data_IF_355929993643
#
_entry.id   IF_355929993643
#
_cell.length_a   1.000
_cell.length_b   1.000
_cell.length_c   1.000
_cell.angle_alpha   90.00
_cell.angle_beta   90.00
_cell.angle_gamma   90.00
#
_symmetry.space_group_name_H-M   'P 1'
#
loop_
_entity.id
_entity.type
_entity.pdbx_description
1 polymer ?
#
# COMPACT_ATOMS: atom_id res chain seq x y z
N UNK A 1 -63.70 -9.49 70.82
CA UNK A 1 -64.34 -10.40 69.58
C UNK A 1 -63.00 -11.19 69.39
N UNK A 2 -62.36 -12.38 69.59
CA UNK A 2 -61.27 -12.86 68.63
C UNK A 2 -61.86 -13.59 67.40
N UNK A 3 -61.24 -13.45 66.34
CA UNK A 3 -61.57 -14.73 65.45
C UNK A 3 -59.94 -14.65 64.75
N UNK A 4 -58.90 -15.26 64.93
CA UNK A 4 -58.26 -16.08 64.13
C UNK A 4 -58.59 -17.52 63.59
N UNK A 5 -58.16 -17.69 62.20
CA UNK A 5 -56.90 -19.08 62.19
C UNK A 5 -56.32 -18.29 60.94
N UNK A 6 -54.40 -18.33 61.09
CA UNK A 6 -53.46 -19.81 60.99
C UNK A 6 -54.39 -20.03 59.23
N UNK A 7 -53.02 -20.29 58.59
CA UNK A 7 -51.90 -20.57 58.26
C UNK A 7 -51.25 -20.94 56.92
N UNK A 8 -50.41 -21.17 56.28
CA UNK A 8 -49.49 -21.37 55.44
C UNK A 8 -50.57 -21.99 53.95
N UNK A 9 -49.55 -21.19 52.76
CA UNK A 9 -49.35 -22.11 52.11
C UNK A 9 -47.84 -21.35 51.71
N UNK A 10 -46.98 -21.35 51.57
CA UNK A 10 -45.38 -21.10 50.99
C UNK A 10 -45.56 -22.61 50.34
N UNK A 11 -45.27 -22.78 49.16
CA UNK A 11 -44.58 -23.53 47.48
C UNK A 11 -43.55 -23.31 46.70
N UNK A 12 -42.65 -23.82 46.82
CA UNK A 12 -40.99 -23.21 46.51
C UNK A 12 -40.57 -22.54 45.23
N UNK A 13 -41.40 -21.84 44.52
CA UNK A 13 -41.34 -21.51 43.11
C UNK A 13 -41.51 -19.77 42.68
N UNK A 14 -41.18 -19.06 43.80
CA UNK A 14 -41.43 -17.45 44.06
C UNK A 14 -42.02 -16.48 42.45
N UNK A 15 -43.23 -17.27 42.33
CA UNK A 15 -43.55 -16.39 41.27
C UNK A 15 -45.57 -16.19 41.48
N UNK A 16 -45.83 -15.11 41.48
CA UNK A 16 -47.10 -14.73 41.71
C UNK A 16 -48.11 -15.28 40.67
N UNK A 17 -48.77 -16.02 40.53
CA UNK A 17 -50.00 -16.51 39.94
C UNK A 17 -50.91 -14.65 39.35
N UNK A 18 -50.85 -14.54 38.33
CA UNK A 18 -51.55 -13.35 37.60
C UNK A 18 -53.00 -13.76 36.66
N UNK A 19 -53.86 -13.69 37.80
CA UNK A 19 -55.12 -13.87 37.37
C UNK A 19 -55.74 -12.57 36.66
N UNK A 20 -55.84 -12.80 34.64
CA UNK A 20 -56.30 -11.58 33.91
C UNK A 20 -57.74 -11.51 34.07
N UNK A 21 -58.55 -10.66 34.89
CA UNK A 21 -59.91 -10.52 34.52
C UNK A 21 -60.09 -9.41 33.17
N UNK A 22 -60.53 -9.51 32.36
CA UNK A 22 -60.74 -8.39 31.38
C UNK A 22 -62.18 -7.45 31.89
N UNK A 23 -62.10 -6.85 31.68
CA UNK A 23 -63.21 -5.64 31.39
C UNK A 23 -62.72 -3.76 30.89
N UNK A 24 -63.27 -3.76 29.84
CA UNK A 24 -62.67 -2.84 28.90
C UNK A 24 -62.89 -1.31 29.62
N UNK A 25 -62.95 -0.01 29.22
CA UNK A 25 -62.92 1.27 28.62
C UNK A 25 -62.80 1.82 30.04
N UNK A 26 -61.92 2.49 30.02
CA UNK A 26 -62.47 4.25 29.34
C UNK A 26 -60.63 5.33 29.31
N UNK A 27 -60.66 5.96 28.34
CA UNK A 27 -59.36 6.83 28.27
C UNK A 27 -59.08 7.90 28.97
N UNK A 28 -58.39 8.02 30.36
CA UNK A 28 -57.87 9.69 29.73
C UNK A 28 -56.34 9.17 29.93
N UNK A 29 -56.08 10.22 28.82
CA UNK A 29 -55.00 10.89 28.73
C UNK A 29 -54.36 12.25 30.18
N UNK A 30 -53.39 11.38 30.92
CA UNK A 30 -52.75 11.88 31.47
C UNK A 30 -51.03 12.50 31.34
N UNK A 31 -51.28 14.02 30.95
CA UNK A 31 -49.75 14.46 30.30
C UNK A 31 -48.68 14.43 31.12
N UNK A 32 -47.74 13.16 30.64
CA UNK A 32 -46.62 12.77 31.93
C UNK A 32 -45.73 13.95 31.75
N UNK A 33 -45.18 15.02 32.52
CA UNK A 33 -44.34 15.66 32.17
C UNK A 33 -43.16 15.20 32.37
N UNK A 34 -42.23 15.43 31.45
CA UNK A 34 -40.88 14.08 31.16
C UNK A 34 -40.04 15.08 32.15
N UNK A 35 -39.62 14.65 33.49
CA UNK A 35 -38.84 15.01 34.12
C UNK A 35 -37.39 14.56 33.65
N UNK A 36 -36.40 15.66 33.18
CA UNK A 36 -34.72 15.50 32.62
C UNK A 36 -34.08 14.14 33.61
N UNK A 37 -33.65 13.37 33.08
CA UNK A 37 -32.84 12.59 33.34
C UNK A 37 -31.30 13.25 33.77
N UNK A 38 -30.98 13.33 35.05
CA UNK A 38 -29.88 14.08 35.78
C UNK A 38 -28.59 13.31 34.63
N UNK A 39 -28.07 14.46 34.02
CA UNK A 39 -26.89 13.73 33.22
C UNK A 39 -25.71 13.05 34.13
N UNK A 40 -25.08 11.70 33.64
CA UNK A 40 -23.82 11.39 34.35
C UNK A 40 -22.99 12.54 34.49
N UNK A 41 -22.29 12.79 36.00
CA UNK A 41 -21.23 13.68 36.07
C UNK A 41 -20.30 14.18 34.87
N UNK A 42 -19.78 14.63 34.03
CA UNK A 42 -18.70 14.59 32.85
C UNK A 42 -17.47 14.10 33.16
N UNK A 43 -17.08 14.18 34.49
CA UNK A 43 -15.97 13.68 35.29
C UNK A 43 -15.86 12.40 35.04
N UNK A 44 -16.63 11.38 34.50
CA UNK A 44 -16.44 9.86 34.35
C UNK A 44 -16.21 9.45 33.01
N UNK A 45 -16.73 10.58 31.75
CA UNK A 45 -16.26 10.54 30.60
C UNK A 45 -14.95 11.09 30.53
N UNK A 46 -14.91 11.86 31.33
CA UNK A 46 -13.58 12.65 30.91
C UNK A 46 -11.85 11.14 31.79
N UNK A 47 -12.06 11.21 33.17
CA UNK A 47 -11.83 10.02 33.67
C UNK A 47 -11.39 8.82 32.65
N UNK A 48 -12.30 8.23 31.37
CA UNK A 48 -12.75 7.43 30.96
C UNK A 48 -11.49 7.51 29.54
N UNK A 49 -11.79 9.06 28.99
CA UNK A 49 -10.80 9.45 27.92
C UNK A 49 -8.99 9.56 28.14
N UNK A 50 -9.06 10.35 29.72
CA UNK A 50 -7.97 10.33 30.53
C UNK A 50 -7.53 8.96 30.01
N UNK A 51 -7.85 7.94 30.51
CA UNK A 51 -7.38 6.45 30.52
C UNK A 51 -7.05 5.98 28.91
N UNK A 52 -7.97 6.08 28.54
CA UNK A 52 -7.37 5.72 26.96
C UNK A 52 -6.53 6.58 26.42
N UNK A 53 -6.61 7.18 26.52
CA UNK A 53 -5.05 8.46 26.06
C UNK A 53 -3.94 8.02 26.96
N UNK A 54 -3.73 7.49 27.85
CA UNK A 54 -2.60 7.19 28.66
C UNK A 54 -2.41 5.77 28.04
N UNK A 55 -3.18 4.67 27.95
CA UNK A 55 -2.87 3.71 27.47
C UNK A 55 -2.43 3.62 26.01
N UNK A 56 -2.64 4.77 25.12
CA UNK A 56 -2.39 4.42 23.64
C UNK A 56 -1.31 5.51 23.65
N UNK A 57 -0.85 6.29 24.42
CA UNK A 57 0.50 6.70 24.73
C UNK A 57 1.66 5.58 25.64
N UNK A 58 1.15 5.02 26.35
CA UNK A 58 2.44 3.80 26.74
C UNK A 58 2.17 2.77 26.04
N UNK A 59 1.63 2.54 24.89
CA UNK A 59 1.58 1.35 23.71
C UNK A 59 2.56 2.38 22.59
N UNK A 60 2.30 3.22 22.52
CA UNK A 60 3.29 3.98 21.75
C UNK A 60 4.55 4.33 21.90
N UNK A 61 5.07 4.53 23.12
CA UNK A 61 6.07 4.43 23.80
C UNK A 61 7.22 3.35 23.61
N UNK A 62 6.36 1.90 24.17
CA UNK A 62 6.91 0.42 24.30
C UNK A 62 6.95 0.11 22.53
N UNK A 63 6.19 0.81 21.35
CA UNK A 63 6.48 0.23 20.29
C UNK A 63 7.90 1.19 19.86
N UNK A 64 7.92 2.40 19.54
CA UNK A 64 9.12 3.56 20.11
C UNK A 64 10.04 2.51 20.83
N UNK A 65 9.97 1.91 21.47
CA UNK A 65 11.29 1.37 22.53
C UNK A 65 11.67 0.32 21.93
N UNK A 66 10.80 -0.59 21.43
CA UNK A 66 11.51 -1.29 20.52
C UNK A 66 11.90 -1.68 19.30
N UNK A 67 11.37 -0.46 18.72
CA UNK A 67 12.25 -0.13 17.54
C UNK A 67 13.41 0.87 17.34
N UNK A 68 13.59 1.93 18.55
CA UNK A 68 14.96 2.08 19.05
C UNK A 68 15.67 0.92 19.00
N UNK A 69 15.53 0.06 20.16
CA UNK A 69 16.26 -1.15 20.61
C UNK A 69 17.05 -1.90 18.55
N UNK A 70 15.96 -1.74 18.21
CA UNK A 70 16.05 -2.95 17.25
C UNK A 70 17.09 -2.18 15.89
N UNK A 71 17.48 -1.27 16.21
CA UNK A 71 17.84 -0.42 15.68
C UNK A 71 19.33 -1.01 15.03
N UNK A 72 19.56 -1.47 14.21
CA UNK A 72 20.96 -2.38 14.49
C UNK A 72 22.19 -0.96 14.12
N UNK A 73 23.05 -1.33 15.33
CA UNK A 73 24.55 -0.24 15.43
C UNK A 73 24.87 -0.38 13.55
N UNK A 74 24.69 0.32 12.94
CA UNK A 74 25.18 0.58 11.49
C UNK A 74 26.80 1.72 11.91
N UNK A 75 27.52 0.91 12.38
CA UNK A 75 29.14 1.25 12.40
C UNK A 75 29.08 2.71 11.75
N UNK A 76 29.73 3.83 12.47
CA UNK A 76 30.55 5.02 12.20
C UNK A 76 31.58 5.03 11.90
N UNK A 77 32.15 4.71 10.79
CA UNK A 77 33.77 4.69 9.96
C UNK A 77 33.51 6.37 9.59
N UNK A 78 33.92 7.00 10.44
CA UNK A 78 34.47 8.86 9.77
C UNK A 78 35.78 8.82 9.34
N UNK A 79 35.93 9.86 8.07
CA UNK A 79 36.97 10.35 7.59
C UNK A 79 37.28 9.68 6.44
N UNK A 80 37.31 10.20 5.28
CA UNK A 80 38.50 11.20 5.02
C UNK A 80 37.96 11.82 3.39
N UNK A 81 38.40 13.08 4.11
CA UNK A 81 38.03 14.21 3.24
C UNK A 81 39.37 14.42 2.18
N UNK A 82 39.34 14.06 0.87
CA UNK A 82 39.88 14.51 -0.03
C UNK A 82 39.87 15.53 -1.18
N UNK A 83 40.26 16.82 -1.43
CA UNK A 83 40.33 17.85 -1.95
C UNK A 83 40.43 17.50 -3.46
N UNK A 84 39.40 18.35 -4.43
CA UNK A 84 39.70 18.06 -5.81
C UNK A 84 39.69 19.55 -6.29
N UNK A 85 41.11 19.74 -7.02
CA UNK A 85 41.20 20.76 -7.80
C UNK A 85 41.61 20.10 -9.39
N UNK A 86 40.66 20.67 -10.48
CA UNK A 86 40.63 20.73 -11.71
C UNK A 86 42.00 20.68 -12.18
N UNK A 87 42.45 20.00 -13.39
CA UNK A 87 43.98 20.47 -14.05
C UNK A 87 43.53 19.91 -15.62
N UNK A 88 43.29 20.62 -16.44
CA UNK A 88 42.95 20.58 -18.01
C UNK A 88 44.39 19.83 -18.81
N UNK A 89 44.69 19.41 -19.72
CA UNK A 89 45.40 19.47 -21.41
C UNK A 89 46.83 19.15 -20.65
N UNK A 90 47.57 18.08 -21.84
CA UNK A 90 47.37 18.41 -22.94
C UNK A 90 48.77 17.08 -23.52
N UNK A 91 48.41 16.70 -24.40
CA UNK A 91 49.10 15.80 -25.75
C UNK A 91 50.54 15.30 -25.34
N UNK A 92 50.89 14.11 -25.81
CA UNK A 92 51.72 13.60 -26.81
C UNK A 92 51.77 11.62 -27.06
N UNK A 93 51.43 11.25 -28.26
CA UNK A 93 52.49 10.84 -28.95
C UNK A 93 53.07 9.29 -28.35
N UNK A 94 52.28 8.24 -28.63
CA UNK A 94 53.07 7.02 -29.74
C UNK A 94 54.52 6.52 -28.73
N UNK A 95 54.72 4.90 -29.35
CA UNK A 95 55.01 3.89 -28.05
C UNK A 95 56.43 3.57 -28.31
N UNK A 96 56.33 2.39 -27.18
CA UNK A 96 57.90 1.33 -27.63
C UNK A 96 57.70 0.21 -26.93
N UNK A 97 57.61 -0.68 -27.29
CA UNK A 97 58.23 -2.15 -27.39
C UNK A 97 58.93 -2.55 -25.77
N UNK A 98 58.43 -3.57 -25.21
CA UNK A 98 58.60 -5.60 -25.85
C UNK A 98 59.98 -5.72 -24.58
N UNK A 99 59.75 -6.92 -24.75
CA UNK A 99 60.12 -7.84 -24.01
C UNK A 99 60.54 -8.04 -22.43
N UNK A 100 59.77 -9.09 -21.45
CA UNK A 100 61.11 -10.74 -21.35
C UNK A 100 59.85 -11.54 -21.07
N UNK A 101 59.96 -12.59 -21.15
CA UNK A 101 59.19 -13.73 -20.91
C UNK A 101 60.01 -14.19 -19.77
N UNK A 102 59.43 -14.92 -18.75
CA UNK A 102 59.79 -16.27 -18.17
C UNK A 102 58.42 -17.17 -17.87
N UNK A 103 58.74 -18.34 -17.90
CA UNK A 103 58.08 -19.37 -18.34
C UNK A 103 57.42 -19.84 -16.80
N UNK A 104 56.08 -20.19 -17.20
CA UNK A 104 55.61 -21.28 -15.65
C UNK A 104 53.90 -22.28 -16.87
N UNK A 105 54.41 -23.48 -16.31
CA UNK A 105 53.79 -24.33 -16.56
C UNK A 105 52.00 -24.46 -16.86
N UNK A 106 51.07 -25.01 -17.69
CA UNK A 106 50.22 -24.61 -18.15
C UNK A 106 48.90 -25.53 -16.66
N UNK A 107 48.85 -25.20 -15.96
CA UNK A 107 47.65 -25.26 -15.08
C UNK A 107 46.21 -25.30 -16.11
N UNK A 108 45.43 -26.50 -16.11
CA UNK A 108 44.18 -26.08 -17.03
C UNK A 108 43.21 -25.30 -16.12
N UNK A 109 43.25 -24.11 -16.71
CA UNK A 109 42.03 -22.96 -16.40
C UNK A 109 40.49 -23.56 -16.40
N UNK A 110 40.18 -24.51 -15.43
CA UNK A 110 38.68 -24.62 -15.77
C UNK A 110 37.88 -23.52 -16.39
N UNK A 111 37.75 -23.73 -17.04
CA UNK A 111 36.92 -22.25 -17.79
C UNK A 111 35.37 -22.77 -16.99
N UNK A 112 35.12 -21.88 -15.99
CA UNK A 112 33.78 -21.68 -15.31
C UNK A 112 32.99 -20.73 -16.56
N UNK A 113 32.61 -21.52 -17.63
CA UNK A 113 31.94 -21.07 -18.91
C UNK A 113 30.19 -20.53 -18.30
N UNK A 114 29.83 -19.40 -18.35
CA UNK A 114 28.49 -18.77 -18.17
C UNK A 114 28.49 -18.71 -16.74
N UNK A 115 28.93 -17.41 -15.76
CA UNK A 115 28.10 -16.34 -15.02
C UNK A 115 26.72 -16.78 -16.23
N UNK A 116 25.51 -16.93 -16.14
CA UNK A 116 24.84 -17.20 -16.56
C UNK A 116 24.18 -15.73 -16.08
N UNK A 117 23.90 -14.12 -17.37
CA UNK A 117 23.74 -13.33 -17.06
C UNK A 117 22.32 -13.15 -17.22
N UNK A 118 21.54 -12.61 -16.15
CA UNK A 118 20.30 -12.14 -16.70
C UNK A 118 20.03 -11.39 -17.48
N UNK A 119 18.87 -11.93 -18.27
CA UNK A 119 18.11 -11.42 -19.17
C UNK A 119 17.83 -9.67 -18.54
N UNK A 120 17.14 -9.98 -17.37
CA UNK A 120 16.86 -8.44 -16.87
C UNK A 120 17.71 -7.97 -15.76
N UNK A 121 17.70 -6.85 -15.81
CA UNK A 121 18.18 -5.72 -14.29
C UNK A 121 18.62 -7.05 -13.37
N UNK A 122 19.37 -6.37 -11.99
CA UNK A 122 19.29 -6.72 -11.03
C UNK A 122 17.70 -6.35 -10.34
N UNK A 123 17.07 -6.95 -9.08
CA UNK A 123 15.68 -6.82 -8.65
C UNK A 123 14.69 -6.56 -9.38
N UNK A 124 14.79 -6.65 -11.06
CA UNK A 124 13.67 -7.16 -11.48
C UNK A 124 13.39 -8.46 -12.05
N UNK A 125 11.81 -8.60 -12.25
CA UNK A 125 11.40 -10.10 -11.88
C UNK A 125 11.31 -10.10 -13.86
N UNK A 126 11.92 -11.15 -14.26
CA UNK A 126 11.34 -11.98 -15.26
C UNK A 126 9.85 -12.52 -15.56
N UNK A 127 9.08 -11.92 -16.94
CA UNK A 127 8.41 -12.93 -16.90
C UNK A 127 7.53 -13.02 -18.48
N UNK A 128 7.52 -13.73 -18.91
CA UNK A 128 7.72 -13.85 -20.39
C UNK A 128 8.76 -13.16 -21.31
N UNK A 129 8.64 -12.51 -21.97
CA UNK A 129 9.28 -11.23 -22.56
C UNK A 129 9.89 -9.89 -22.24
N UNK A 130 9.86 -9.67 -21.23
CA UNK A 130 9.91 -8.73 -20.44
C UNK A 130 10.39 -8.72 -18.91
N UNK A 131 10.82 -7.28 -18.32
CA UNK A 131 11.01 -7.43 -17.09
C UNK A 131 10.72 -6.47 -16.60
N UNK A 132 10.34 -6.62 -15.32
CA UNK A 132 8.67 -5.65 -14.69
C UNK A 132 9.78 -5.28 -12.99
N UNK A 133 9.35 -3.88 -12.92
CA UNK A 133 10.09 -3.77 -11.53
C UNK A 133 8.94 -2.73 -10.91
N UNK A 134 8.40 -3.25 -9.38
CA UNK A 134 7.99 -2.82 -8.79
C UNK A 134 8.14 -1.93 -7.44
N UNK A 135 8.24 -0.47 -8.00
CA UNK A 135 9.16 0.48 -8.16
C UNK A 135 8.25 0.74 -6.64
N UNK A 136 8.86 0.68 -5.22
CA UNK A 136 8.51 1.18 -4.04
C UNK A 136 8.60 2.89 -4.09
N UNK A 137 8.47 3.62 -4.59
CA UNK A 137 8.97 4.88 -4.86
C UNK A 137 7.61 5.96 -4.88
N UNK A 138 6.86 6.49 -3.92
CA UNK A 138 6.09 7.75 -4.12
C UNK A 138 5.87 8.73 -4.54
N UNK A 139 5.39 8.69 -6.16
CA UNK A 139 5.42 9.33 -7.28
C UNK A 139 4.23 9.93 -7.50
N UNK A 140 3.99 10.94 -8.34
CA UNK A 140 2.80 11.69 -8.97
C UNK A 140 2.93 10.23 -10.25
N UNK A 141 1.69 10.35 -11.30
CA UNK A 141 1.79 9.46 -12.20
C UNK A 141 2.89 9.96 -13.68
N UNK A 142 3.05 11.13 -13.27
CA UNK A 142 4.04 11.69 -14.40
C UNK A 142 5.65 11.79 -13.95
N UNK A 143 6.10 11.44 -12.54
CA UNK A 143 6.87 11.16 -12.02
C UNK A 143 7.70 9.73 -11.76
N UNK A 144 6.51 8.54 -11.77
CA UNK A 144 6.30 7.21 -12.24
C UNK A 144 7.27 7.33 -13.29
N UNK A 145 6.11 7.66 -14.63
CA UNK A 145 6.41 7.49 -15.96
C UNK A 145 8.34 7.74 -15.99
N UNK A 146 9.09 9.51 -15.66
CA UNK A 146 9.99 9.70 -15.65
C UNK A 146 11.26 8.56 -15.27
N UNK A 147 10.46 8.15 -13.89
CA UNK A 147 11.41 7.26 -13.57
C UNK A 147 11.29 6.25 -14.15
N UNK A 148 10.52 5.64 -14.61
CA UNK A 148 10.79 4.41 -15.57
C UNK A 148 11.76 4.43 -16.45
N UNK A 149 11.62 5.53 -17.22
CA UNK A 149 12.42 6.38 -18.63
C UNK A 149 13.82 6.67 -17.83
N UNK A 150 14.07 6.86 -17.15
CA UNK A 150 15.42 6.86 -16.71
C UNK A 150 15.97 5.33 -16.32
N UNK A 151 15.17 4.61 -16.65
CA UNK A 151 15.64 3.21 -16.05
C UNK A 151 16.12 2.28 -17.43
N UNK A 152 15.30 3.40 -18.23
CA UNK A 152 15.61 2.68 -19.90
C UNK A 152 14.24 1.47 -19.91
N UNK A 153 13.06 2.16 -19.35
CA UNK A 153 11.78 1.10 -19.81
C UNK A 153 11.13 2.18 -19.43
N UNK A 154 9.47 1.91 -19.60
CA UNK A 154 7.75 2.47 -19.24
C UNK A 154 7.33 1.67 -18.43
N UNK A 155 6.34 2.43 -18.24
CA UNK A 155 5.32 1.98 -16.84
C UNK A 155 4.31 1.16 -17.80
N UNK A 156 4.45 0.23 -16.80
CA UNK A 156 4.04 -1.01 -17.74
C UNK A 156 2.30 -0.39 -18.78
N UNK A 157 2.56 -1.45 -20.02
CA UNK A 157 1.17 -1.56 -20.78
C UNK A 157 1.00 -3.27 -20.99
N UNK A 158 -0.01 -3.40 -19.88
CA UNK A 158 -1.33 -4.69 -20.07
C UNK A 158 -1.43 -4.86 -21.51
N UNK A 159 -0.37 -6.13 -22.30
CA UNK A 159 -1.11 -6.33 -23.99
C UNK A 159 -1.72 -7.86 -23.44
N UNK A 160 -1.87 -8.60 -22.69
CA UNK A 160 -2.66 -9.46 -22.53
C UNK A 160 -2.71 -9.95 -21.19
N UNK A 161 -4.45 -11.06 -21.06
CA UNK A 161 -5.05 -11.38 -20.19
C UNK A 161 -3.69 -12.09 -19.09
N UNK A 162 -2.69 -12.92 -19.78
CA UNK A 162 -1.58 -13.73 -18.54
C UNK A 162 -1.19 -12.66 -18.10
N UNK A 163 -0.51 -11.65 -18.64
CA UNK A 163 0.50 -10.30 -17.91
C UNK A 163 -0.46 -9.79 -16.90
N UNK A 164 -1.22 -10.20 -17.10
CA UNK A 164 -2.32 -9.05 -16.28
C UNK A 164 -2.75 -9.78 -14.66
N UNK A 165 -2.95 -10.97 -15.24
CA UNK A 165 -2.77 -11.72 -14.15
C UNK A 165 -1.55 -12.36 -13.40
N UNK A 166 -0.39 -12.40 -14.50
CA UNK A 166 0.81 -12.13 -13.47
C UNK A 166 1.11 -10.48 -12.54
N UNK A 167 0.51 -9.41 -12.64
CA UNK A 167 0.58 -8.40 -11.99
C UNK A 167 -0.36 -8.50 -11.36
N UNK A 168 -1.96 -8.77 -11.55
CA UNK A 168 -2.74 -8.88 -9.91
C UNK A 168 -2.49 -9.74 -9.01
N UNK A 169 -1.55 -10.76 -9.72
CA UNK A 169 -0.79 -11.55 -8.23
C UNK A 169 -0.01 -11.36 -7.68
N UNK A 170 0.85 -10.17 -8.15
CA UNK A 170 1.91 -9.42 -7.69
C UNK A 170 1.76 -8.25 -6.34
N UNK A 171 0.71 -7.49 -7.58
CA UNK A 171 -0.29 -6.42 -6.34
C UNK A 171 -0.96 -6.79 -5.47
N UNK A 172 -1.72 -7.96 -5.55
CA UNK A 172 -2.11 -8.58 -4.45
C UNK A 172 -1.79 -9.39 -3.35
N UNK A 173 -0.46 -9.32 -3.51
CA UNK A 173 0.60 -9.63 -2.62
C UNK A 173 0.92 -8.52 -1.33
N UNK A 174 0.52 -6.87 -1.56
CA UNK A 174 0.84 -5.81 -1.09
C UNK A 174 -0.53 -5.36 -1.27
N UNK A 175 -1.25 -5.72 -0.45
CA UNK A 175 -2.61 -5.08 -0.53
C UNK A 175 -2.91 -3.78 0.35
N UNK A 176 -1.91 -3.28 0.81
CA UNK A 176 -2.08 -1.47 0.84
C UNK A 176 -1.22 -0.28 -0.13
N UNK A 177 -1.07 -1.18 -1.27
CA UNK A 177 0.00 -0.52 -2.44
C UNK A 177 -0.92 -0.72 -3.25
N UNK A 178 -0.70 0.89 -4.12
CA UNK A 178 -1.44 1.30 -5.81
C UNK A 178 -0.50 1.26 -6.22
N UNK A 179 -0.37 0.96 -7.41
CA UNK A 179 0.59 0.92 -8.27
C UNK A 179 -0.14 1.61 -9.77
N UNK A 180 0.43 2.64 -10.43
CA UNK A 180 0.40 2.97 -11.72
C UNK A 180 0.84 2.05 -12.67
N UNK A 181 0.02 2.55 -13.65
CA UNK A 181 0.44 1.72 -14.92
C UNK A 181 0.53 2.60 -16.08
N UNK A 182 1.39 2.00 -17.12
CA UNK A 182 1.03 3.50 -18.45
C UNK A 182 0.12 3.84 -18.92
N UNK A 183 -1.41 3.67 -18.42
CA UNK A 183 -2.53 4.18 -18.95
C UNK A 183 -3.06 5.61 -17.92
N UNK A 184 -3.02 6.43 -19.10
CA UNK A 184 -3.63 7.90 -18.87
C UNK A 184 -4.44 8.55 -20.16
N UNK A 185 -5.09 9.10 -19.66
CA UNK A 185 -6.13 10.66 -20.79
C UNK A 185 -5.81 11.98 -20.64
N UNK A 186 -5.75 13.02 -21.63
CA UNK A 186 -5.75 14.15 -21.26
C UNK A 186 -7.21 14.78 -20.30
N UNK A 187 -7.74 14.44 -20.78
CA UNK A 187 -9.19 14.86 -20.42
C UNK A 187 -10.30 13.96 -20.46
N UNK A 188 -11.43 13.56 -19.87
CA UNK A 188 -12.66 12.54 -19.35
C UNK A 188 -13.22 12.12 -20.87
N UNK A 189 -13.43 13.29 -21.76
CA UNK A 189 -14.09 12.83 -23.12
C UNK A 189 -13.05 12.49 -24.37
N UNK A 190 -11.98 11.79 -23.83
CA UNK A 190 -10.68 11.64 -24.68
C UNK A 190 -10.36 10.38 -24.47
N UNK A 191 -10.51 9.07 -25.51
CA UNK A 191 -10.14 8.03 -25.24
C UNK A 191 -8.70 7.57 -24.15
N UNK A 192 -8.94 6.29 -23.33
CA UNK A 192 -7.92 6.25 -22.68
C UNK A 192 -6.23 5.88 -23.74
N UNK A 193 -4.82 6.19 -23.23
CA UNK A 193 -4.08 5.92 -23.96
C UNK A 193 -3.21 5.55 -23.11
N UNK A 194 -2.23 4.14 -23.75
CA UNK A 194 -1.11 3.94 -23.33
C UNK A 194 -0.04 5.08 -23.70
N UNK A 195 1.19 4.57 -22.88
CA UNK A 195 2.58 5.51 -23.45
C UNK A 195 2.79 5.02 -24.87
N UNK A 196 2.74 4.18 -25.07
CA UNK A 196 3.16 3.85 -26.74
C UNK A 196 2.09 4.67 -27.95
N UNK A 197 1.06 5.61 -27.40
CA UNK A 197 0.00 5.93 -28.02
C UNK A 197 -0.92 4.60 -28.70
N UNK A 198 -0.70 3.73 -28.29
CA UNK A 198 -1.91 2.85 -28.40
C UNK A 198 -3.38 2.98 -28.03
N UNK A 199 -4.56 2.87 -28.58
CA UNK A 199 -5.50 2.74 -27.62
C UNK A 199 -5.62 1.75 -26.55
N UNK A 200 -6.83 1.90 -25.43
CA UNK A 200 -7.37 0.91 -24.65
C UNK A 200 -8.53 0.71 -25.26
N UNK A 201 -8.19 -1.14 -24.75
CA UNK A 201 -9.60 -2.04 -25.13
C UNK A 201 -10.02 -2.53 -23.80
N UNK A 202 -11.14 -2.09 -23.95
CA UNK A 202 -12.31 -2.98 -22.82
C UNK A 202 -12.49 -4.15 -22.59
N UNK A 203 -11.79 -5.37 -23.32
CA UNK A 203 -12.08 -6.44 -23.92
C UNK A 203 -10.58 -7.25 -22.50
N UNK A 204 -9.65 -6.32 -22.19
CA UNK A 204 -8.76 -6.97 -21.34
C UNK A 204 -9.13 -6.83 -19.77
N UNK A 205 -9.82 -5.56 -19.35
CA UNK A 205 -10.42 -5.35 -18.25
C UNK A 205 -10.93 -3.74 -17.80
N UNK A 206 -11.86 -3.56 -16.81
CA UNK A 206 -12.63 -2.79 -16.63
C UNK A 206 -12.16 -1.33 -15.64
N UNK A 207 -11.50 -0.71 -15.82
CA UNK A 207 -11.38 1.03 -15.26
C UNK A 207 -12.99 1.52 -14.38
N UNK A 208 -12.42 0.94 -13.03
CA UNK A 208 -13.62 1.54 -11.61
C UNK A 208 -13.25 3.39 -12.26
N UNK A 209 -14.36 3.99 -11.72
CA UNK A 209 -13.96 5.68 -11.93
C UNK A 209 -13.83 5.97 -10.11
N UNK A 210 -12.80 7.06 -9.65
CA UNK A 210 -12.95 7.25 -8.93
C UNK A 210 -13.70 8.77 -8.88
N UNK A 211 -14.02 9.15 -9.97
CA UNK A 211 -14.67 11.01 -9.98
C UNK A 211 -15.39 11.43 -8.78
N UNK A 212 -15.41 12.01 -8.55
CA UNK A 212 -16.13 12.94 -7.40
C UNK A 212 -16.78 14.37 -7.64
N UNK A 213 -17.38 14.53 -7.21
CA UNK A 213 -18.09 16.21 -7.55
C UNK A 213 -16.22 17.33 -6.98
N UNK A 214 -15.48 17.14 -6.02
CA UNK A 214 -14.29 17.72 -6.30
C UNK A 214 -13.18 17.31 -6.64
N UNK A 215 -13.06 15.85 -7.27
CA UNK A 215 -12.05 15.60 -8.35
C UNK A 215 -13.05 14.96 -9.86
N UNK A 216 -13.26 15.84 -10.71
CA UNK A 216 -14.30 15.23 -11.99
C UNK A 216 -13.32 14.68 -12.69
N UNK A 217 -11.92 15.20 -12.81
CA UNK A 217 -11.45 14.13 -13.67
C UNK A 217 -10.12 13.73 -13.22
N UNK A 218 -10.19 12.14 -12.75
CA UNK A 218 -9.16 10.84 -12.51
C UNK A 218 -8.86 10.76 -14.29
N UNK A 219 -7.52 10.49 -14.40
CA UNK A 219 -7.02 10.99 -15.85
C UNK A 219 -5.71 10.10 -16.04
N UNK A 220 -5.28 9.52 -14.50
CA UNK A 220 -4.18 8.42 -14.67
C UNK A 220 -4.74 7.24 -13.89
N UNK A 221 -4.21 5.78 -14.30
CA UNK A 221 -4.70 4.61 -13.98
C UNK A 221 -3.65 3.90 -13.09
N UNK A 222 -4.39 3.46 -12.08
CA UNK A 222 -3.31 2.45 -11.10
C UNK A 222 -4.25 0.56 -11.04
N UNK A 223 -3.31 -0.11 -10.69
CA UNK A 223 -3.94 -1.01 -10.06
C UNK A 223 -3.65 -1.43 -8.61
N UNK A 224 -5.25 -1.84 -7.98
CA UNK A 224 -4.98 -1.73 -6.14
C UNK A 224 -5.62 -2.94 -5.84
N UNK A 225 -4.29 -4.57 -5.34
CA UNK A 225 -5.02 -5.56 -4.81
C UNK A 225 -5.36 -6.09 -6.45
N UNK A 226 -6.34 -6.66 -6.87
CA UNK A 226 -6.94 -7.07 -8.10
C UNK A 226 -7.55 -6.42 -9.08
N UNK A 227 -8.19 -4.62 -8.86
CA UNK A 227 -8.94 -3.83 -9.52
C UNK A 227 -8.33 -2.61 -9.60
N UNK A 228 -8.71 -2.16 -10.72
CA UNK A 228 -7.99 -0.97 -11.57
C UNK A 228 -9.04 0.34 -11.60
N UNK A 229 -8.44 1.11 -11.27
CA UNK A 229 -8.99 2.71 -10.62
C UNK A 229 -8.45 4.02 -11.83
N UNK A 230 -9.33 4.55 -12.36
CA UNK A 230 -9.23 5.40 -12.42
C UNK A 230 -9.00 6.45 -11.42
N UNK A 231 -7.76 7.94 -11.69
CA UNK A 231 -7.17 8.38 -10.28
C UNK A 231 -6.66 9.51 -10.63
N UNK A 232 -6.74 10.55 -10.11
CA UNK A 232 -6.04 11.74 -10.42
C UNK A 232 -4.41 11.61 -10.68
N UNK A 233 -3.99 12.36 -11.27
CA UNK A 233 -2.52 11.99 -11.83
C UNK A 233 -1.40 12.42 -10.65
N UNK A 234 -1.67 13.53 -10.11
CA UNK A 234 -1.17 14.22 -8.67
C UNK A 234 -0.61 13.52 -7.49
N UNK A 235 -1.80 12.26 -6.91
CA UNK A 235 -1.75 11.54 -6.12
C UNK A 235 -0.51 10.64 -6.10
N UNK A 236 0.26 10.85 -4.83
CA UNK A 236 1.64 10.17 -4.86
C UNK A 236 1.07 8.14 -4.71
N UNK A 237 1.95 7.47 -5.34
CA UNK A 237 1.67 6.22 -5.66
C UNK A 237 2.95 5.54 -5.55
N UNK A 238 3.02 4.15 -5.54
CA UNK A 238 4.13 2.88 -6.26
C UNK A 238 3.40 3.51 -8.02
N UNK A 239 4.87 2.11 -8.28
CA UNK A 239 4.16 1.92 -9.88
C UNK A 239 5.17 0.81 -10.34
N UNK A 240 4.81 0.50 -11.74
CA UNK A 240 5.02 -0.92 -12.46
C UNK A 240 6.09 -0.36 -13.47
N UNK A 241 6.98 -0.46 -13.76
CA UNK A 241 7.98 -0.34 -14.83
C UNK A 241 7.95 -1.75 -15.53
N UNK A 242 8.04 -1.61 -16.88
CA UNK A 242 8.37 -2.77 -17.62
C UNK A 242 9.20 -2.47 -18.42
N UNK A 243 10.19 -3.24 -18.94
CA UNK A 243 10.89 -3.12 -20.07
C UNK A 243 11.07 -4.70 -20.99
N UNK A 244 10.78 -4.36 -22.07
CA UNK A 244 10.28 -5.57 -23.07
C UNK A 244 12.45 -5.98 -23.34
N UNK A 245 12.09 -7.21 -23.66
CA UNK A 245 13.31 -7.88 -24.37
C UNK A 245 13.39 -6.95 -25.77
N UNK A 246 14.81 -6.66 -26.50
CA UNK A 246 14.92 -6.10 -27.27
C UNK A 246 14.98 -7.19 -28.87
N UNK A 247 14.23 -7.39 -29.25
CA UNK A 247 14.00 -8.22 -30.56
C UNK A 247 14.98 -7.77 -31.59
#
# INVERSE_FOLDING_TARGET
>A
MEYHPDLENLDEDGYTQLHFDSRSNTRIAVVSEKGSCAASPPWRLIAVILGILCLVILVIAVVLGTVAIWRPNSGSNSLENGYFPSRNKENHSQPTQSSLEESVTPTKAVKTTGLLSSPCPPNWIIYEKSCYLFSLSLNSWDGSKRQCLQLGSNLIKIDSSKELGFIVKQVSSQPDNSFWIGLSRPQTEVPWLWEDGSTFSSNLFQIRTTATQENPSPNCVWIHVSVIYDQLCSVPSYSICEKKFSM
#
